data_IF_101085793229
#
_entry.id   IF_101085793229
#
_cell.length_a   1.000
_cell.length_b   1.000
_cell.length_c   1.000
_cell.angle_alpha   90.00
_cell.angle_beta   90.00
_cell.angle_gamma   90.00
#
_symmetry.space_group_name_H-M   'P 1'
#
loop_
_entity.id
_entity.type
_entity.pdbx_description
1 polymer ?
#
# COMPACT_ATOMS: atom_id res chain seq x y z
N UNK A 1 1.24 -9.98 -19.98
CA UNK A 1 1.54 -9.02 -19.68
C UNK A 1 0.52 -8.24 -18.12
N UNK A 2 0.96 -8.14 -17.32
CA UNK A 2 0.25 -7.50 -16.05
C UNK A 2 -0.24 -6.03 -15.82
N UNK A 3 -1.46 -5.35 -15.25
CA UNK A 3 -1.57 -4.22 -15.51
C UNK A 3 -1.39 -3.52 -14.08
N UNK A 4 -1.57 -4.45 -12.79
CA UNK A 4 -1.61 -4.42 -11.48
C UNK A 4 0.07 -5.43 -10.67
N UNK A 5 0.88 -5.18 -9.78
CA UNK A 5 1.57 -5.83 -9.43
C UNK A 5 1.18 -5.69 -7.71
N UNK A 6 0.47 -6.83 -7.18
CA UNK A 6 0.26 -6.55 -5.84
C UNK A 6 1.43 -6.92 -4.73
N UNK A 7 2.18 -6.14 -4.05
CA UNK A 7 2.38 -6.57 -2.60
C UNK A 7 1.76 -6.86 -1.52
N UNK A 8 1.66 -8.55 -1.01
CA UNK A 8 1.61 -8.15 0.12
C UNK A 8 2.44 -7.68 1.41
N UNK A 9 2.03 -7.14 2.08
CA UNK A 9 2.66 -6.39 3.30
C UNK A 9 2.31 -6.91 4.64
N UNK A 10 1.42 -8.10 4.65
CA UNK A 10 1.51 -9.18 5.67
C UNK A 10 1.38 -10.18 5.43
N UNK A 11 1.20 -11.43 6.25
CA UNK A 11 0.71 -12.61 5.40
C UNK A 11 -0.44 -13.07 5.49
N UNK A 12 -0.78 -12.95 3.77
CA UNK A 12 -2.35 -13.36 3.95
C UNK A 12 -2.80 -14.33 4.53
N UNK A 13 -4.18 -14.49 5.05
CA UNK A 13 -5.21 -14.72 6.09
C UNK A 13 -6.08 -14.46 6.34
N UNK A 14 -5.57 -13.21 7.33
CA UNK A 14 -6.63 -12.31 8.36
C UNK A 14 -6.40 -10.83 8.57
N UNK A 15 -7.44 -10.00 8.71
CA UNK A 15 -7.30 -8.66 8.72
C UNK A 15 -6.40 -8.54 10.29
N UNK A 16 -6.27 -7.27 9.79
CA UNK A 16 -5.58 -6.47 11.46
C UNK A 16 -4.20 -6.97 11.66
N UNK A 17 -3.65 -7.71 10.74
CA UNK A 17 -2.30 -8.06 10.79
C UNK A 17 -1.46 -6.40 10.92
N UNK A 18 0.04 -6.73 11.64
CA UNK A 18 0.70 -5.70 11.37
C UNK A 18 1.48 -5.79 10.19
N UNK A 19 1.65 -4.89 9.77
CA UNK A 19 3.01 -4.74 8.61
C UNK A 19 4.08 -4.35 8.39
N UNK A 20 4.77 -5.40 7.49
CA UNK A 20 5.69 -5.96 7.24
C UNK A 20 6.87 -4.87 6.19
N UNK A 21 7.62 -4.55 6.83
CA UNK A 21 8.28 -2.94 6.16
C UNK A 21 9.48 -3.44 5.56
N UNK A 22 9.99 -5.01 5.61
CA UNK A 22 10.84 -5.35 4.42
C UNK A 22 10.37 -5.42 2.99
N UNK A 23 8.77 -5.11 2.91
CA UNK A 23 8.21 -5.76 2.06
C UNK A 23 8.47 -4.72 0.87
N UNK A 24 8.61 -3.55 1.43
CA UNK A 24 8.35 -2.21 0.33
C UNK A 24 9.77 -1.92 -0.18
N UNK A 25 10.77 -2.65 -0.10
CA UNK A 25 12.40 -2.79 -0.55
C UNK A 25 11.82 -3.38 -1.92
N UNK A 26 10.97 -4.23 -2.31
CA UNK A 26 10.51 -5.22 -3.30
C UNK A 26 9.89 -4.36 -4.56
N UNK A 27 9.35 -3.03 -3.94
CA UNK A 27 8.54 -1.75 -5.09
C UNK A 27 10.05 -1.03 -5.57
N UNK A 28 10.73 -1.21 -4.71
CA UNK A 28 12.32 -0.51 -5.54
C UNK A 28 12.64 -1.30 -6.64
N UNK A 29 12.72 -2.43 -6.49
CA UNK A 29 13.00 -3.23 -7.37
C UNK A 29 12.31 -3.85 -8.50
N UNK A 30 10.85 -3.60 -8.86
CA UNK A 30 9.85 -3.84 -9.40
C UNK A 30 9.92 -2.37 -10.38
N UNK A 31 10.38 -1.19 -9.60
CA UNK A 31 9.95 0.29 -10.14
C UNK A 31 11.47 0.29 -11.03
N UNK A 32 12.46 -0.04 -10.86
CA UNK A 32 13.66 -0.97 -11.90
C UNK A 32 13.11 -1.38 -13.18
N UNK A 33 12.67 -2.17 -13.17
CA UNK A 33 11.86 -2.99 -14.37
C UNK A 33 11.48 -2.06 -15.32
N UNK A 34 10.97 -0.86 -15.05
CA UNK A 34 10.23 -0.27 -15.88
C UNK A 34 11.12 0.36 -17.36
N UNK A 35 12.59 0.49 -17.25
CA UNK A 35 13.16 0.48 -17.47
C UNK A 35 12.92 -0.07 -19.38
N UNK A 36 12.43 -0.94 -18.96
CA UNK A 36 12.97 -2.49 -20.28
C UNK A 36 11.01 -2.59 -20.59
N UNK A 37 10.66 -2.07 -20.79
CA UNK A 37 9.37 -2.18 -20.70
C UNK A 37 8.28 -1.13 -21.38
N UNK A 38 7.23 -1.48 -22.27
CA UNK A 38 6.44 -0.54 -22.86
C UNK A 38 5.47 -0.02 -22.41
N UNK A 39 4.63 -0.67 -21.13
CA UNK A 39 3.85 -0.27 -20.05
C UNK A 39 4.26 -0.83 -18.36
N UNK A 40 4.37 0.36 -17.52
CA UNK A 40 4.79 0.04 -16.41
C UNK A 40 3.11 -0.62 -15.64
N UNK A 41 3.27 -1.72 -15.02
CA UNK A 41 2.12 -2.13 -13.90
C UNK A 41 2.14 -1.14 -13.04
N UNK A 42 0.55 -1.03 -12.49
CA UNK A 42 0.80 -0.53 -11.45
C UNK A 42 1.14 -1.14 -10.09
N UNK A 43 1.84 -0.16 -9.34
CA UNK A 43 2.26 -1.38 -7.91
C UNK A 43 1.12 -1.01 -6.51
N UNK A 44 0.49 -2.23 -6.37
CA UNK A 44 -0.60 -2.12 -4.85
C UNK A 44 -0.13 -2.48 -4.12
N UNK A 45 -0.41 -2.21 -2.75
CA UNK A 45 0.22 -2.95 -1.57
C UNK A 45 -0.85 -3.23 -0.68
N UNK A 46 -1.06 -4.35 0.02
CA UNK A 46 -2.27 -4.67 0.92
C UNK A 46 -1.83 -5.05 2.17
N UNK A 47 -2.40 -5.13 3.04
CA UNK A 47 -2.30 -5.57 4.56
C UNK A 47 -1.64 -4.41 4.88
N UNK A 48 -2.39 -4.24 6.32
CA UNK A 48 -1.52 -3.46 7.72
C UNK A 48 -1.26 -1.72 6.84
N UNK A 49 -2.44 -1.40 6.12
CA UNK A 49 -2.02 0.28 5.48
C UNK A 49 -3.04 1.14 6.67
N UNK A 50 -1.72 2.35 7.12
CA UNK A 50 -2.23 2.82 8.24
C UNK A 50 -2.17 4.41 7.90
N UNK A 51 -2.47 5.33 8.88
CA UNK A 51 -1.63 6.80 8.62
C UNK A 51 0.10 7.17 8.98
N UNK A 52 0.45 5.97 9.54
CA UNK A 52 1.75 5.88 9.81
C UNK A 52 2.62 4.98 8.97
N UNK A 53 1.82 3.85 8.29
CA UNK A 53 2.64 2.78 7.14
C UNK A 53 2.65 3.49 5.93
N UNK A 54 1.41 4.19 5.52
CA UNK A 54 1.25 4.84 3.66
C UNK A 54 2.54 5.44 3.45
N UNK A 55 2.97 6.33 4.29
CA UNK A 55 3.93 7.26 4.21
C UNK A 55 5.24 6.63 3.32
N UNK A 56 5.96 5.36 4.40
CA UNK A 56 6.24 4.70 4.22
C UNK A 56 6.36 3.91 2.43
N UNK A 57 5.25 3.41 2.29
CA UNK A 57 5.02 2.63 1.19
C UNK A 57 4.77 4.01 0.09
N UNK A 58 4.09 4.87 0.09
CA UNK A 58 4.38 6.03 -0.76
C UNK A 58 5.43 6.36 -1.41
N UNK A 59 6.79 6.28 -0.03
CA UNK A 59 7.93 7.17 -0.51
C UNK A 59 8.69 6.06 -1.58
N UNK A 60 8.58 4.78 -0.84
CA UNK A 60 8.97 3.66 -2.30
C UNK A 60 8.39 3.58 -3.35
N UNK A 61 7.26 4.62 -4.17
CA UNK A 61 7.03 4.16 -5.06
C UNK A 61 5.30 3.50 -5.19
N UNK A 62 4.39 3.39 -4.10
CA UNK A 62 3.71 2.55 -4.48
C UNK A 62 2.49 3.31 -5.21
N UNK A 63 1.60 3.13 -6.05
CA UNK A 63 0.69 3.24 -6.78
C UNK A 63 -0.54 3.50 -6.03
N UNK A 64 -0.84 2.27 -5.53
CA UNK A 64 -2.53 1.85 -4.73
C UNK A 64 -2.29 1.02 -3.54
N UNK A 65 -3.15 1.93 -2.82
CA UNK A 65 -3.08 1.26 -1.10
C UNK A 65 -4.70 0.75 -0.88
N UNK A 66 -4.50 -0.58 -0.36
CA UNK A 66 -5.17 -1.58 0.14
C UNK A 66 -5.70 -1.45 2.08
N UNK A 67 -6.73 -0.55 2.07
CA UNK A 67 -6.87 -0.50 3.37
C UNK A 67 -8.55 -0.90 3.75
N UNK A 68 -8.16 -1.81 5.27
CA UNK A 68 -9.55 -1.89 5.66
C UNK A 68 -9.99 -1.68 7.05
N UNK A 69 -8.94 -2.41 7.54
CA UNK A 69 -8.99 -1.68 9.34
C UNK A 69 -8.92 -0.46 9.67
N UNK A 70 -8.10 0.31 8.92
CA UNK A 70 -7.73 2.06 9.05
C UNK A 70 -8.86 2.64 8.83
N UNK A 71 -10.12 2.10 7.79
CA UNK A 71 -11.42 3.15 7.78
C UNK A 71 -12.11 2.70 8.48
N UNK A 72 -12.48 1.24 8.64
CA UNK A 72 -13.92 0.74 8.65
C UNK A 72 -13.64 1.11 11.05
N UNK A 73 -12.35 0.79 11.26
CA UNK A 73 -12.11 0.81 12.67
C UNK A 73 -12.02 2.48 12.74
N UNK A 74 -11.80 3.41 12.45
CA UNK A 74 -11.31 4.69 11.99
C UNK A 74 -13.01 5.64 13.93
N UNK A 75 -12.07 5.92 14.59
CA UNK A 75 -13.10 6.25 15.84
C UNK A 75 -14.44 7.72 15.17
N UNK A 76 -13.62 8.66 14.17
CA UNK A 76 -14.72 9.43 13.59
C UNK A 76 -15.70 8.72 12.11
N UNK A 77 -15.65 7.37 12.24
CA UNK A 77 -16.21 7.24 10.92
C UNK A 77 -15.52 6.73 9.79
N UNK A 78 -16.20 6.26 9.06
CA UNK A 78 -15.54 5.34 7.57
C UNK A 78 -14.92 7.04 6.93
N UNK A 79 -15.93 8.12 6.58
CA UNK A 79 -14.76 9.08 6.06
C UNK A 79 -13.59 9.81 6.96
N UNK A 80 -13.55 9.98 8.17
CA UNK A 80 -12.91 9.86 9.13
C UNK A 80 -11.35 9.40 8.73
N UNK A 81 -11.71 7.79 8.28
CA UNK A 81 -10.75 6.87 7.94
C UNK A 81 -10.08 7.17 6.74
N UNK A 82 -11.05 7.69 5.79
CA UNK A 82 -10.67 7.69 4.55
C UNK A 82 -9.35 9.43 4.14
N UNK A 83 -10.08 10.41 5.04
CA UNK A 83 -9.55 11.85 5.16
C UNK A 83 -7.73 11.41 6.33
N UNK A 84 -8.26 10.86 6.66
CA UNK A 84 -6.78 10.33 7.70
C UNK A 84 -5.77 9.61 6.71
N UNK A 85 -5.96 8.97 5.97
CA UNK A 85 -5.13 7.97 5.02
C UNK A 85 -4.88 9.08 3.61
N UNK A 86 -5.74 9.85 3.26
CA UNK A 86 -5.76 10.45 1.97
C UNK A 86 -4.14 11.80 2.69
N UNK A 87 -4.93 12.38 4.18
CA UNK A 87 -3.97 13.16 4.69
C UNK A 87 -2.44 12.63 4.41
N UNK A 88 -2.25 11.51 5.20
CA UNK A 88 -1.06 10.74 5.30
C UNK A 88 -0.41 10.66 3.54
N UNK A 89 -0.84 10.16 2.70
CA UNK A 89 -0.43 10.35 1.78
C UNK A 89 0.32 11.28 0.54
N UNK A 90 -0.06 12.56 0.95
CA UNK A 90 -0.13 13.59 0.07
C UNK A 90 1.23 14.42 0.85
#
# INVERSE_FOLDING_TARGET
>A
MVDYILIMSVNPGYSGQSFIPEVVAKVSAIKGWSEYKIKTPLIEIDGGITPVTLPQAYAAGVDVFVAATAIFKAPGGISAGINALRNAGS
#
